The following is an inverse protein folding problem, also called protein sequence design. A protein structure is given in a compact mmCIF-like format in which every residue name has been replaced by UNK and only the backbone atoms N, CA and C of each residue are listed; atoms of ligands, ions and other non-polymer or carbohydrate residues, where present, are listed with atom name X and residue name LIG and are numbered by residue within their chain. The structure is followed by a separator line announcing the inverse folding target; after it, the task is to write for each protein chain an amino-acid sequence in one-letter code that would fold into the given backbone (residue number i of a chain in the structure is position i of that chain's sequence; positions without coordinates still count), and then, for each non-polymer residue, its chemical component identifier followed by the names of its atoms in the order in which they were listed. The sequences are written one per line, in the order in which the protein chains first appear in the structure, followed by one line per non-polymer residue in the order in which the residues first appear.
data_IF_198958483245
#
_entry.id   IF_198958483245
#
_cell.length_a   1.000
_cell.length_b   1.000
_cell.length_c   1.000
_cell.angle_alpha   90.00
_cell.angle_beta   90.00
_cell.angle_gamma   90.00
#
_symmetry.space_group_name_H-M   'P 1'
#
loop_
_entity.id
_entity.type
_entity.pdbx_description
1 polymer ?
#
# COMPACT_ATOMS: atom_id res chain seq x y z
N UNK A 1 7.31 -38.51 12.04
CA UNK A 1 7.49 -37.65 12.69
C UNK A 1 8.19 -36.64 12.49
N UNK A 2 7.85 -34.97 12.13
CA UNK A 2 7.77 -33.41 12.09
C UNK A 2 7.91 -32.90 13.07
N UNK A 3 9.38 -32.50 13.36
CA UNK A 3 9.87 -31.38 13.99
C UNK A 3 9.14 -30.07 14.44
N UNK A 4 8.24 -29.65 15.41
CA UNK A 4 7.62 -28.43 15.31
C UNK A 4 8.94 -27.53 16.14
N UNK A 5 8.99 -26.42 15.79
CA UNK A 5 9.53 -25.31 17.05
C UNK A 5 9.33 -23.51 16.73
N UNK A 6 8.59 -23.25 17.30
CA UNK A 6 7.92 -22.04 17.63
C UNK A 6 8.36 -20.53 17.46
N UNK A 7 7.25 -19.82 17.19
CA UNK A 7 7.63 -18.37 16.74
C UNK A 7 7.49 -17.34 17.74
N UNK A 8 8.64 -16.62 17.52
CA UNK A 8 8.61 -15.19 18.70
C UNK A 8 8.80 -14.16 18.14
N UNK A 9 8.38 -13.09 18.08
CA UNK A 9 8.44 -12.21 17.45
C UNK A 9 9.78 -10.88 18.36
N UNK A 10 10.23 -10.20 18.46
CA UNK A 10 10.65 -9.75 18.39
C UNK A 10 11.23 -8.01 18.23
N UNK A 11 10.84 -7.22 18.19
CA UNK A 11 11.45 -5.30 17.49
C UNK A 11 12.65 -5.57 18.23
N UNK A 12 13.94 -5.23 17.67
CA UNK A 12 15.01 -4.90 18.06
C UNK A 12 15.77 -3.75 17.41
N UNK A 13 16.06 -2.49 17.75
CA UNK A 13 16.52 -1.16 17.78
C UNK A 13 16.04 -0.23 17.04
N UNK A 14 16.10 0.87 18.60
CA UNK A 14 15.65 2.09 18.12
C UNK A 14 16.12 4.15 17.63
N UNK A 15 17.22 3.18 16.98
CA UNK A 15 18.32 4.18 16.54
C UNK A 15 18.95 4.52 15.14
N UNK A 16 18.41 4.11 14.52
CA UNK A 16 18.88 4.82 12.80
C UNK A 16 17.89 4.81 11.69
N UNK A 17 16.53 5.74 11.92
CA UNK A 17 15.90 5.76 11.28
C UNK A 17 16.37 7.28 10.77
N UNK A 18 17.05 7.56 9.75
CA UNK A 18 16.43 8.56 8.81
C UNK A 18 17.60 8.51 7.40
N UNK A 19 17.24 8.19 6.62
CA UNK A 19 17.99 8.25 5.21
C UNK A 19 18.30 7.23 4.68
N UNK A 20 18.38 6.64 3.57
CA UNK A 20 19.16 5.32 2.51
C UNK A 20 18.88 4.18 3.11
N UNK A 21 18.65 3.29 2.24
CA UNK A 21 18.24 2.66 0.82
C UNK A 21 17.74 1.27 0.94
N UNK A 22 18.16 0.57 -0.39
CA UNK A 22 16.84 -0.16 -1.14
C UNK A 22 16.53 -1.80 -0.66
N UNK A 23 15.52 -2.15 -0.68
CA UNK A 23 15.11 -3.67 -0.73
C UNK A 23 14.71 -4.63 -1.48
N UNK A 24 14.82 -5.01 -3.09
CA UNK A 24 14.80 -6.29 -3.16
C UNK A 24 15.55 -6.17 -4.53
N UNK A 25 16.37 -7.55 -4.71
CA UNK A 25 17.20 -8.21 -5.49
C UNK A 25 15.55 -8.35 -6.35
N UNK A 26 15.82 -7.61 -7.60
CA UNK A 26 14.76 -8.34 -8.66
C UNK A 26 15.22 -10.02 -9.45
N UNK A 27 15.15 -11.07 -8.64
CA UNK A 27 15.01 -12.26 -9.16
C UNK A 27 14.00 -12.41 -10.27
N UNK A 28 14.34 -12.32 -11.25
CA UNK A 28 13.55 -12.71 -12.46
C UNK A 28 13.48 -13.73 -12.30
N UNK A 29 11.84 -14.39 -13.07
CA UNK A 29 11.84 -15.77 -12.96
C UNK A 29 10.07 -15.90 -13.10
N UNK A 30 9.19 -15.68 -12.44
CA UNK A 30 7.77 -15.76 -12.92
C UNK A 30 7.06 -15.39 -13.47
N UNK A 31 6.64 -15.66 -15.10
CA UNK A 31 5.52 -15.05 -15.51
C UNK A 31 4.20 -15.21 -14.60
N UNK A 32 3.81 -14.04 -14.37
CA UNK A 32 2.75 -13.50 -14.24
C UNK A 32 1.88 -13.88 -15.44
N UNK A 33 0.95 -14.95 -14.59
CA UNK A 33 0.03 -15.47 -15.60
C UNK A 33 -1.31 -14.28 -15.59
N UNK A 34 -1.08 -13.95 -17.26
CA UNK A 34 -1.89 -12.70 -17.54
C UNK A 34 -3.50 -12.89 -17.72
N UNK A 35 -4.08 -14.08 -17.04
CA UNK A 35 -5.07 -14.30 -16.92
C UNK A 35 -6.76 -15.03 -16.36
N UNK A 36 -6.12 -14.65 -14.88
CA UNK A 36 -6.70 -15.48 -13.65
C UNK A 36 -6.15 -15.13 -12.41
N UNK A 37 -5.83 -13.79 -12.54
CA UNK A 37 -5.53 -13.74 -10.84
C UNK A 37 -6.74 -12.68 -10.15
N UNK A 38 -7.69 -13.30 -8.97
CA UNK A 38 -8.32 -12.65 -8.50
C UNK A 38 -7.85 -11.26 -7.92
N UNK A 39 -7.83 -10.37 -8.28
CA UNK A 39 -6.46 -9.02 -7.91
C UNK A 39 -6.48 -8.69 -6.43
N UNK A 40 -5.00 -9.02 -6.22
CA UNK A 40 -5.06 -9.59 -4.72
C UNK A 40 -5.19 -7.95 -4.11
N UNK A 41 -6.20 -7.71 -2.85
CA UNK A 41 -6.76 -6.91 -2.37
C UNK A 41 -5.28 -5.53 -2.09
N UNK A 42 -5.25 -4.69 -2.80
CA UNK A 42 -3.97 -3.89 -2.04
C UNK A 42 -4.65 -2.54 -1.53
N UNK A 43 -6.00 -2.32 -0.90
CA UNK A 43 -6.20 -1.92 -0.04
C UNK A 43 -7.36 -2.52 0.77
N UNK A 44 -7.58 -2.69 2.00
CA UNK A 44 -8.48 -2.77 2.37
C UNK A 44 -9.37 -1.32 3.27
N UNK A 45 -11.01 -1.81 3.54
CA UNK A 45 -11.50 -0.97 4.76
C UNK A 45 -10.87 -0.67 5.85
N UNK A 46 -10.35 0.41 5.99
CA UNK A 46 -9.98 1.06 7.58
C UNK A 46 -8.45 1.29 7.35
N UNK A 47 -7.50 1.00 6.05
CA UNK A 47 -6.67 0.93 5.78
C UNK A 47 -5.91 2.27 5.84
N UNK A 48 -4.81 2.45 7.05
CA UNK A 48 -4.55 3.95 6.15
C UNK A 48 -3.10 3.70 5.53
N UNK A 49 -3.76 4.74 4.50
CA UNK A 49 -2.97 4.30 3.16
C UNK A 49 -2.10 5.90 2.58
N UNK A 50 -1.48 5.95 2.01
CA UNK A 50 -1.16 7.03 1.22
C UNK A 50 -1.83 7.86 0.02
N UNK A 51 -2.45 8.90 0.15
CA UNK A 51 -2.79 9.59 -0.84
C UNK A 51 -1.99 10.38 -1.79
N UNK A 52 -1.89 10.22 -3.35
CA UNK A 52 -1.21 10.87 -3.74
C UNK A 52 -2.13 12.00 -4.67
N UNK A 53 -1.92 12.90 -4.75
CA UNK A 53 -2.83 14.29 -5.66
C UNK A 53 -1.74 14.40 -6.42
N UNK A 54 -2.09 14.25 -7.98
CA UNK A 54 -1.76 14.49 -9.21
C UNK A 54 -2.15 16.13 -9.52
N UNK A 55 -1.57 17.13 -9.71
CA UNK A 55 -1.66 18.26 -10.42
C UNK A 55 -0.80 18.92 -10.85
N UNK A 56 -0.66 18.59 -12.70
CA UNK A 56 -0.16 19.24 -13.66
C UNK A 56 1.46 18.46 -13.30
N UNK A 57 2.57 19.34 -12.82
CA UNK A 57 3.97 19.01 -12.75
C UNK A 57 4.08 18.84 -10.94
N UNK A 58 3.10 18.90 -10.15
CA UNK A 58 2.88 18.90 -9.00
C UNK A 58 2.48 17.53 -8.25
N UNK A 59 3.28 16.95 -6.99
CA UNK A 59 2.21 15.64 -6.44
C UNK A 59 2.55 16.26 -5.00
N UNK A 60 2.00 15.97 -4.46
CA UNK A 60 1.55 16.10 -3.11
C UNK A 60 0.94 14.53 -2.58
N UNK A 61 1.66 14.25 -1.51
CA UNK A 61 1.42 13.01 -0.73
C UNK A 61 0.97 13.26 0.90
N UNK A 62 -0.51 12.79 1.27
CA UNK A 62 -0.64 12.75 2.63
C UNK A 62 -1.62 11.17 3.03
N UNK A 63 -1.51 11.20 4.37
CA UNK A 63 -2.23 10.08 4.79
C UNK A 63 -3.56 10.71 4.44
N UNK A 64 -4.18 9.07 4.76
CA UNK A 64 -5.75 8.99 3.93
C UNK A 64 -5.94 7.60 5.01
N UNK A 65 -7.33 7.65 5.18
CA UNK A 65 -7.99 6.50 5.39
C UNK A 65 -8.73 5.67 4.07
N UNK A 66 -8.79 4.83 4.18
CA UNK A 66 -9.20 3.68 3.36
C UNK A 66 -11.07 3.18 3.99
N UNK A 67 -11.55 3.93 2.90
CA UNK A 67 -13.06 3.48 3.33
C UNK A 67 -13.68 2.24 2.57
N UNK A 68 -13.42 1.88 1.89
CA UNK A 68 -13.31 0.75 1.28
C UNK A 68 -12.57 -0.09 0.52
N UNK A 69 -12.76 -1.61 0.32
CA UNK A 69 -11.81 -2.10 -0.13
C UNK A 69 -11.23 -2.04 -1.42
N UNK A 70 -10.04 -2.52 -2.13
CA UNK A 70 -9.97 -2.37 -3.28
C UNK A 70 -8.88 -2.76 -4.10
N UNK A 71 -8.62 -3.44 -5.40
CA UNK A 71 -7.20 -3.90 -5.84
C UNK A 71 -6.92 -2.64 -6.67
N UNK A 72 -5.94 -2.73 -7.23
CA UNK A 72 -5.27 -1.86 -8.35
C UNK A 72 -5.95 -1.51 -9.56
N UNK A 73 -6.22 -0.37 -9.87
CA UNK A 73 -7.40 0.06 -10.92
C UNK A 73 -8.98 0.38 -10.55
N UNK A 74 -9.15 -0.17 -9.31
CA UNK A 74 -10.58 0.12 -8.36
C UNK A 74 -10.56 1.69 -8.19
N UNK A 75 -11.73 2.02 -8.10
CA UNK A 75 -12.00 3.47 -7.76
C UNK A 75 -12.64 2.83 -6.10
N UNK A 76 -11.77 3.43 -4.96
CA UNK A 76 -11.92 3.63 -4.00
C UNK A 76 -12.59 4.94 -3.12
N UNK A 77 -13.53 4.91 -1.94
CA UNK A 77 -13.46 6.29 -1.54
C UNK A 77 -12.80 5.67 -0.38
N UNK A 78 -11.90 7.27 0.02
CA UNK A 78 -10.59 7.37 0.70
C UNK A 78 -11.42 8.69 1.61
N UNK A 79 -11.06 8.83 2.88
CA UNK A 79 -10.81 10.19 3.96
C UNK A 79 -9.47 10.66 4.62
N UNK A 80 -9.42 12.00 4.06
CA UNK A 80 -7.98 12.17 4.08
C UNK A 80 -7.63 12.42 6.16
N UNK A 81 -6.86 11.94 6.73
CA UNK A 81 -6.60 12.36 8.01
C UNK A 81 -6.73 13.41 8.30
N UNK A 82 -5.99 14.24 7.53
CA UNK A 82 -5.77 16.04 7.85
C UNK A 82 -6.42 16.71 7.65
N UNK A 83 -7.44 16.67 6.88
CA UNK A 83 -8.44 17.71 6.39
C UNK A 83 -9.91 16.66 6.82
N UNK A 84 -9.96 15.69 7.14
CA UNK A 84 -10.75 15.04 7.74
C UNK A 84 -12.18 14.54 5.95
N UNK A 85 -11.62 15.00 4.89
CA UNK A 85 -11.95 15.13 3.45
C UNK A 85 -12.76 14.05 2.57
N UNK A 86 -13.70 13.77 2.19
CA UNK A 86 -13.94 11.98 1.34
C UNK A 86 -13.57 12.68 0.04
N UNK A 87 -12.70 11.81 -0.17
CA UNK A 87 -12.13 11.79 -1.32
C UNK A 87 -12.89 10.42 -2.36
N UNK A 88 -12.45 10.64 -3.60
CA UNK A 88 -12.18 9.64 -4.60
C UNK A 88 -11.53 9.01 -5.31
N UNK A 89 -10.60 8.19 -5.27
CA UNK A 89 -8.98 7.62 -6.22
C UNK A 89 -9.07 6.23 -6.78
N UNK A 90 -8.33 5.92 -7.50
CA UNK A 90 -8.24 5.16 -7.49
C UNK A 90 -6.93 4.49 -7.19
N UNK A 91 -6.82 2.64 -6.93
CA UNK A 91 -5.46 2.39 -6.47
C UNK A 91 -4.58 2.31 -7.07
N UNK A 92 -3.36 2.60 -6.84
CA UNK A 92 -2.26 2.23 -7.86
C UNK A 92 -1.33 1.14 -7.67
N UNK A 93 -1.18 1.34 -6.02
CA UNK A 93 -0.30 -0.16 -5.15
C UNK A 93 -0.55 -0.37 -4.17
N UNK A 94 0.06 -0.85 -3.19
CA UNK A 94 -0.03 -1.47 -2.66
C UNK A 94 -0.63 -0.50 -1.33
N UNK A 95 -1.29 -0.50 -0.67
CA UNK A 95 -1.41 1.09 0.40
C UNK A 95 -1.99 2.14 -0.14
N UNK A 96 -1.41 2.62 -1.75
CA UNK A 96 -1.91 3.69 -1.92
C UNK A 96 -2.68 4.13 -2.80
N UNK A 97 -3.73 5.40 -3.13
CA UNK A 97 -4.54 6.01 -3.75
C UNK A 97 -4.19 7.11 -4.35
N UNK A 98 -4.08 7.30 -5.87
CA UNK A 98 -3.81 8.38 -6.84
C UNK A 98 -5.56 8.87 -6.66
N UNK A 99 -5.29 10.49 -6.60
CA UNK A 99 -6.32 11.29 -7.09
C UNK A 99 -5.93 11.95 -7.71
N UNK A 100 -6.94 12.20 -9.15
CA UNK A 100 -6.60 12.81 -10.23
C UNK A 100 -8.15 14.42 -9.99
#
# INVERSE_FOLDING_TARGET
MPQAKIPNGTILKEADIIGMTPRRMVSGGRALISNDLERPQMVSRGDIITLVFESGPMMLTVKGKSMQSGAIGDLVRVSSIDSNKNLQGTVTAHREVTIR
#
